data_IF_774018026941
#
_entry.id   IF_774018026941
#
_cell.length_a   1.000
_cell.length_b   1.000
_cell.length_c   1.000
_cell.angle_alpha   90.00
_cell.angle_beta   90.00
_cell.angle_gamma   90.00
#
_symmetry.space_group_name_H-M   'P 1'
#
loop_
_entity.id
_entity.type
_entity.pdbx_description
1 polymer ?
#
# COMPACT_ATOMS: atom_id res chain seq x y z
N UNK A 1 4.42 -9.10 22.67
CA UNK A 1 5.17 -8.01 22.59
C UNK A 1 6.55 -8.98 21.67
N UNK A 2 6.86 -9.00 20.54
CA UNK A 2 8.09 -9.57 19.96
C UNK A 2 9.38 -8.65 20.26
N UNK A 3 10.48 -8.78 21.01
CA UNK A 3 11.72 -8.16 21.24
C UNK A 3 12.33 -7.81 20.00
N UNK A 4 12.69 -6.25 19.94
CA UNK A 4 12.96 -5.91 18.73
C UNK A 4 12.23 -5.33 17.67
N UNK A 5 11.26 -5.40 17.54
CA UNK A 5 10.55 -5.66 16.64
C UNK A 5 9.09 -4.46 16.90
N UNK A 6 8.08 -3.69 16.34
CA UNK A 6 7.57 -2.99 16.56
C UNK A 6 6.11 -3.46 15.55
N UNK A 7 4.80 -3.66 16.39
CA UNK A 7 3.72 -4.10 15.20
C UNK A 7 2.89 -2.58 14.27
N UNK A 8 3.12 -3.09 13.67
CA UNK A 8 2.56 -1.48 12.53
C UNK A 8 1.01 -2.86 11.89
N UNK A 9 0.31 -1.86 12.23
CA UNK A 9 -1.18 -2.86 11.57
C UNK A 9 -1.36 -4.10 12.18
N UNK A 10 -1.32 -5.50 11.69
CA UNK A 10 -1.13 -6.36 11.64
C UNK A 10 0.48 -7.45 11.52
N UNK A 11 1.70 -6.26 11.08
CA UNK A 11 2.79 -6.64 10.99
C UNK A 11 3.78 -6.18 11.77
N UNK A 12 4.52 -7.51 12.43
CA UNK A 12 5.36 -7.12 13.00
C UNK A 12 7.16 -6.76 12.36
N UNK A 13 7.44 -5.20 12.67
CA UNK A 13 8.65 -4.84 11.71
C UNK A 13 9.54 -4.89 12.60
N UNK A 14 10.82 -5.26 12.18
CA UNK A 14 12.00 -5.24 12.77
C UNK A 14 12.26 -3.53 13.22
N UNK A 15 12.70 -2.92 14.26
CA UNK A 15 12.99 -1.44 15.16
C UNK A 15 14.19 -0.99 14.00
N UNK A 16 15.17 -1.51 13.43
CA UNK A 16 16.38 -1.17 12.44
C UNK A 16 15.28 -0.73 11.24
N UNK A 17 14.42 -1.31 10.71
CA UNK A 17 13.49 -1.11 9.50
C UNK A 17 11.98 -0.43 9.66
N UNK A 18 11.79 -0.10 11.12
CA UNK A 18 10.72 0.84 10.97
C UNK A 18 10.74 2.02 10.63
N UNK A 19 11.60 2.28 10.48
CA UNK A 19 11.32 4.10 10.10
C UNK A 19 11.53 4.37 8.03
N UNK A 20 12.35 3.59 7.82
CA UNK A 20 12.18 2.88 6.67
C UNK A 20 11.02 2.66 6.05
N UNK A 21 10.47 1.62 6.38
CA UNK A 21 9.08 1.01 6.08
C UNK A 21 8.05 1.63 6.17
N UNK A 22 8.03 2.69 7.52
CA UNK A 22 6.75 3.84 7.89
C UNK A 22 6.90 5.31 6.11
N UNK A 23 8.40 5.74 6.16
CA UNK A 23 8.98 6.26 4.67
C UNK A 23 7.76 5.93 3.54
N UNK A 24 8.87 4.57 2.85
CA UNK A 24 8.01 3.50 2.03
C UNK A 24 6.14 3.21 2.16
N UNK A 25 5.86 3.31 2.99
CA UNK A 25 4.58 3.24 3.14
C UNK A 25 3.87 4.60 2.41
N UNK A 26 4.25 5.96 3.33
CA UNK A 26 3.61 7.25 2.89
C UNK A 26 3.78 7.27 1.53
N UNK A 27 5.24 6.80 1.14
CA UNK A 27 5.80 7.42 -0.18
C UNK A 27 4.73 6.21 -1.66
N UNK A 28 4.72 4.98 -1.18
CA UNK A 28 3.80 4.18 -2.20
C UNK A 28 2.52 4.46 -2.45
N UNK A 29 1.93 4.84 -1.36
CA UNK A 29 0.52 5.23 -1.02
C UNK A 29 -0.08 6.62 -1.58
N UNK A 30 0.90 7.67 -1.42
CA UNK A 30 0.80 8.59 -2.07
C UNK A 30 0.79 8.57 -3.66
N UNK A 31 1.55 7.92 -4.02
CA UNK A 31 1.67 7.49 -5.72
C UNK A 31 0.86 6.53 -6.44
N UNK A 32 0.18 5.87 -5.54
CA UNK A 32 -1.13 5.16 -5.78
C UNK A 32 -2.39 5.81 -5.53
N UNK A 33 -2.42 6.45 -4.31
CA UNK A 33 -3.80 7.71 -4.37
C UNK A 33 -3.87 8.47 -5.96
N UNK A 34 -1.95 8.88 -6.15
CA UNK A 34 -2.47 9.84 -7.53
C UNK A 34 -2.53 8.98 -8.81
N UNK A 35 -2.26 8.10 -8.65
CA UNK A 35 -2.30 7.33 -9.97
C UNK A 35 -4.24 6.46 -10.21
N UNK A 36 -4.39 6.27 -9.00
CA UNK A 36 -5.80 5.47 -9.13
C UNK A 36 -6.54 6.65 -9.10
N UNK A 37 -6.51 8.00 -9.03
CA UNK A 37 -7.33 9.18 -8.90
C UNK A 37 -7.70 9.96 -10.31
N UNK A 38 -6.88 9.09 -11.67
CA UNK A 38 -7.38 9.05 -12.77
C UNK A 38 -8.41 8.12 -12.96
N UNK A 39 -8.84 6.69 -13.00
CA UNK A 39 -9.77 5.91 -13.07
C UNK A 39 -10.52 5.54 -12.09
N UNK A 40 -10.28 5.97 -11.01
CA UNK A 40 -11.47 5.67 -9.81
C UNK A 40 -12.14 7.36 -9.89
N UNK A 41 -13.32 6.94 -8.95
CA UNK A 41 -14.62 8.41 -8.81
C UNK A 41 -14.35 8.57 -7.65
N UNK A 42 -13.57 7.55 -6.56
CA UNK A 42 -13.21 8.04 -5.32
C UNK A 42 -12.15 7.10 -5.05
N UNK A 43 -11.01 7.60 -4.24
CA UNK A 43 -9.90 6.83 -3.94
C UNK A 43 -9.61 7.29 -1.78
N UNK A 44 -9.98 6.07 -1.64
CA UNK A 44 -9.74 6.01 -0.25
C UNK A 44 -8.28 5.20 0.49
N UNK A 45 -7.71 5.46 1.47
CA UNK A 45 -6.82 4.92 2.55
C UNK A 45 -7.46 4.17 3.42
N UNK A 46 -7.81 3.49 3.66
CA UNK A 46 -8.47 2.39 4.55
C UNK A 46 -8.15 0.75 4.92
N UNK A 47 -8.24 0.58 6.33
CA UNK A 47 -8.19 -0.81 6.99
C UNK A 47 -8.92 -1.89 6.22
N UNK A 48 -7.85 -2.33 5.16
CA UNK A 48 -8.86 -3.67 4.70
C UNK A 48 -8.85 -5.25 5.61
N UNK A 49 -9.89 -4.84 6.12
CA UNK A 49 -10.64 -5.77 7.62
C UNK A 49 -9.56 -5.69 8.30
N UNK A 50 -9.14 -6.24 9.28
CA UNK A 50 -8.93 -6.28 10.54
C UNK A 50 -7.35 -7.36 10.20
N UNK A 51 -7.51 -7.93 9.38
CA UNK A 51 -6.29 -9.03 9.17
C UNK A 51 -5.17 -8.51 8.26
N UNK A 52 -5.66 -7.61 6.98
CA UNK A 52 -4.41 -7.86 6.03
C UNK A 52 -3.73 -6.44 6.29
N UNK A 53 -4.09 -5.55 7.14
CA UNK A 53 -3.78 -4.04 7.45
C UNK A 53 -4.39 -2.61 6.61
N UNK A 54 -3.65 -1.43 6.37
CA UNK A 54 -4.06 -0.93 5.08
C UNK A 54 -3.68 -1.30 3.93
N UNK A 55 -4.97 -0.49 3.12
CA UNK A 55 -4.77 -0.34 1.55
C UNK A 55 -5.36 0.81 1.16
N UNK A 56 -5.01 0.94 -0.21
CA UNK A 56 -5.18 2.29 -0.67
C UNK A 56 -6.70 1.44 -2.11
N UNK A 57 -7.48 2.16 -1.62
CA UNK A 57 -8.61 1.58 -2.37
C UNK A 57 -9.62 2.48 -3.15
N UNK A 58 -9.49 2.35 -4.75
CA UNK A 58 -10.59 3.13 -5.74
C UNK A 58 -11.34 2.26 -5.73
N UNK A 59 -12.42 3.39 -6.33
CA UNK A 59 -14.29 2.89 -6.45
C UNK A 59 -14.56 3.64 -7.65
N UNK A 60 -15.48 2.54 -8.35
CA UNK A 60 -16.58 3.64 -9.10
C UNK A 60 -17.71 4.32 -8.65
N UNK A 61 -18.43 5.21 -9.73
CA UNK A 61 -19.66 5.28 -9.13
C UNK A 61 -20.90 4.59 -8.20
N UNK A 62 -20.68 3.32 -8.56
CA UNK A 62 -21.61 2.77 -7.81
C UNK A 62 -20.73 2.22 -6.53
N UNK A 63 -19.81 2.45 -6.06
CA UNK A 63 -19.06 2.26 -4.85
C UNK A 63 -18.61 0.62 -5.15
N UNK A 64 -18.02 0.13 -6.52
CA UNK A 64 -17.23 -1.18 -6.67
C UNK A 64 -16.21 -1.19 -6.26
N UNK A 65 -15.18 -1.71 -5.63
CA UNK A 65 -13.87 -2.01 -5.93
C UNK A 65 -13.21 -1.49 -7.15
N UNK A 66 -12.59 -1.47 -7.84
CA UNK A 66 -11.45 -1.66 -9.03
C UNK A 66 -10.35 -1.18 -9.13
N UNK A 67 -9.61 -0.53 -8.06
CA UNK A 67 -8.34 -0.95 -7.59
C UNK A 67 -8.21 -1.00 -6.25
N UNK A 68 -7.09 -1.85 -5.81
CA UNK A 68 -6.68 -2.27 -4.43
C UNK A 68 -5.26 -3.03 -4.55
N UNK A 69 -4.76 -1.89 -3.22
CA UNK A 69 -3.10 -2.08 -2.82
C UNK A 69 -2.90 -2.01 -1.43
N UNK A 70 -2.53 -3.48 -0.76
CA UNK A 70 -1.83 -3.51 0.40
C UNK A 70 -0.82 -2.51 0.83
N UNK A 71 -0.23 -1.88 2.00
CA UNK A 71 0.51 -1.36 2.45
C UNK A 71 1.30 -2.35 3.04
N UNK A 72 1.04 -3.63 2.95
CA UNK A 72 1.86 -4.57 3.99
C UNK A 72 3.72 -4.35 3.20
N UNK A 73 4.71 -5.14 4.21
CA UNK A 73 5.41 -4.53 3.93
C UNK A 73 6.11 -5.83 2.18
N UNK A 74 5.63 -6.88 1.90
CA UNK A 74 5.90 -7.81 1.31
C UNK A 74 5.18 -6.98 -0.09
N UNK A 75 4.07 -5.85 0.05
CA UNK A 75 3.24 -5.04 -0.67
C UNK A 75 4.33 -4.09 -1.60
N UNK A 76 4.84 -3.31 -0.43
CA UNK A 76 5.88 -2.18 -0.63
C UNK A 76 7.24 -2.77 -1.28
N UNK A 77 7.39 -4.23 -0.93
CA UNK A 77 9.20 -4.53 -1.55
C UNK A 77 8.85 -4.57 -3.21
N UNK A 78 7.75 -5.42 -3.66
CA UNK A 78 6.99 -5.44 -5.00
C UNK A 78 7.35 -3.94 -5.42
N UNK A 79 6.29 -2.97 -5.05
CA UNK A 79 6.35 -1.77 -5.48
C UNK A 79 7.64 -1.58 -5.71
N UNK A 80 9.02 -1.39 -4.71
CA UNK A 80 10.07 -0.60 -4.85
C UNK A 80 11.02 -1.48 -6.21
N UNK A 81 10.57 -3.10 -6.23
CA UNK A 81 10.87 -3.41 -7.15
C UNK A 81 10.66 -3.33 -8.69
N UNK A 82 9.29 -2.96 -8.60
CA UNK A 82 8.52 -2.44 -9.82
C UNK A 82 9.31 -1.11 -10.36
N UNK A 83 8.88 0.09 -9.25
CA UNK A 83 9.69 1.33 -9.17
C UNK A 83 11.06 1.04 -9.72
N UNK A 84 11.78 0.36 -9.45
CA UNK A 84 13.48 0.49 -9.86
C UNK A 84 13.08 -0.43 -11.40
N UNK A 85 12.42 -1.03 -12.03
CA UNK A 85 12.20 -1.89 -13.17
C UNK A 85 11.36 -0.73 -14.42
N UNK A 86 11.34 0.89 -13.60
CA UNK A 86 10.05 1.98 -14.41
C UNK A 86 9.13 1.03 -14.70
N UNK A 87 8.47 0.18 -13.85
CA UNK A 87 7.46 -0.57 -14.39
C UNK A 87 5.83 -0.48 -13.41
N UNK A 88 5.96 0.72 -11.98
CA UNK A 88 5.27 0.34 -10.77
C UNK A 88 3.70 1.26 -11.52
N UNK A 89 3.59 2.05 -12.27
CA UNK A 89 2.53 2.10 -12.96
C UNK A 89 1.71 1.00 -13.15
N UNK A 90 2.15 -0.16 -13.89
CA UNK A 90 1.67 -1.12 -14.84
C UNK A 90 1.54 -2.61 -13.13
N UNK A 91 2.35 -2.29 -12.29
CA UNK A 91 2.39 -3.14 -11.39
C UNK A 91 0.71 -2.79 -10.61
N UNK A 92 1.00 -1.45 -10.03
CA UNK A 92 -0.44 -0.57 -9.46
C UNK A 92 -1.89 -1.39 -10.24
N UNK A 93 -1.46 -1.14 -12.06
CA UNK A 93 -3.10 -1.17 -11.92
C UNK A 93 -3.51 -2.74 -12.44
N UNK A 94 -2.55 -3.70 -12.62
CA UNK A 94 -2.55 -4.58 -12.49
C UNK A 94 -3.01 -5.57 -11.28
N UNK A 95 -2.85 -4.96 -9.91
CA UNK A 95 -3.22 -5.39 -8.43
C UNK A 95 -4.62 -5.06 -8.65
#
# INVERSE_FOLDING_TARGET
MVPNMTLVDVYYISNNKLKEYIKKREYFAQIAIELYSNDSYIVRREHADSLDGEAIVGYDKKGNVIHFILLDPYSLEKMELAERKEHLEKYLNNN
#
